data_IF_642892707167
#
_entry.id   IF_642892707167
#
_cell.length_a   1.000
_cell.length_b   1.000
_cell.length_c   1.000
_cell.angle_alpha   90.00
_cell.angle_beta   90.00
_cell.angle_gamma   90.00
#
_symmetry.space_group_name_H-M   'P 1'
#
loop_
_entity.id
_entity.type
_entity.pdbx_description
1 polymer ?
#
# COMPACT_ATOMS: atom_id res chain seq x y z
N UNK A 1 10.68 8.54 -78.09
CA UNK A 1 11.36 9.84 -78.31
C UNK A 1 10.45 10.84 -77.36
N UNK A 2 10.69 11.46 -76.05
CA UNK A 2 11.00 10.91 -74.72
C UNK A 2 9.27 11.29 -73.61
N UNK A 3 9.64 9.64 -72.73
CA UNK A 3 9.00 9.94 -71.53
C UNK A 3 9.31 11.20 -70.36
N UNK A 4 9.03 12.60 -70.16
CA UNK A 4 9.94 13.33 -68.89
C UNK A 4 9.24 12.89 -67.70
N UNK A 5 9.79 12.27 -67.01
CA UNK A 5 9.12 11.68 -65.91
C UNK A 5 9.17 12.71 -64.69
N UNK A 6 8.38 12.35 -63.82
CA UNK A 6 7.65 12.68 -62.69
C UNK A 6 9.08 12.58 -62.18
N UNK A 7 9.78 14.14 -61.30
CA UNK A 7 11.05 13.83 -60.11
C UNK A 7 10.20 14.43 -59.19
N UNK A 8 9.57 15.37 -58.58
CA UNK A 8 8.80 15.68 -57.66
C UNK A 8 8.58 14.62 -56.64
N UNK A 9 8.76 13.04 -56.35
CA UNK A 9 8.05 12.39 -55.36
C UNK A 9 9.11 12.09 -54.62
N UNK A 10 10.74 11.71 -55.03
CA UNK A 10 11.80 11.05 -54.10
C UNK A 10 11.94 11.87 -53.63
N UNK A 11 12.58 12.97 -53.84
CA UNK A 11 12.96 14.26 -52.67
C UNK A 11 12.45 14.41 -51.11
N UNK A 12 10.95 13.99 -51.24
CA UNK A 12 10.35 14.31 -50.13
C UNK A 12 10.41 13.49 -49.11
N UNK A 13 10.73 12.02 -50.14
CA UNK A 13 10.86 10.64 -48.84
C UNK A 13 12.56 10.37 -48.37
N UNK A 14 13.19 11.19 -48.75
CA UNK A 14 14.44 11.07 -48.26
C UNK A 14 15.06 11.99 -46.53
N UNK A 15 13.98 13.53 -46.84
CA UNK A 15 14.19 14.34 -45.78
C UNK A 15 13.49 13.95 -44.55
N UNK A 16 12.70 13.18 -44.91
CA UNK A 16 11.59 12.80 -43.19
C UNK A 16 12.67 11.30 -42.65
N UNK A 17 12.93 10.51 -43.50
CA UNK A 17 14.14 8.74 -42.83
C UNK A 17 15.33 10.12 -41.83
N UNK A 18 16.15 10.86 -42.74
CA UNK A 18 17.06 11.86 -41.84
C UNK A 18 16.57 12.10 -40.51
N UNK A 19 15.60 12.74 -40.82
CA UNK A 19 14.85 13.62 -38.56
C UNK A 19 15.03 12.31 -37.83
N UNK A 20 14.62 11.29 -37.83
CA UNK A 20 14.89 10.00 -36.95
C UNK A 20 15.85 9.87 -36.83
N UNK A 21 17.15 9.94 -37.04
CA UNK A 21 18.49 9.09 -36.88
C UNK A 21 19.20 10.37 -36.14
N UNK A 22 18.78 11.25 -35.77
CA UNK A 22 19.46 12.66 -35.37
C UNK A 22 18.90 12.91 -33.61
N UNK A 23 17.43 12.22 -33.74
CA UNK A 23 16.94 12.45 -32.55
C UNK A 23 16.49 11.10 -31.89
N UNK A 24 17.17 10.03 -31.24
CA UNK A 24 16.84 9.25 -30.25
C UNK A 24 15.46 10.03 -29.43
N UNK A 25 14.58 9.34 -29.51
CA UNK A 25 13.60 9.71 -28.78
C UNK A 25 14.39 9.69 -26.74
N UNK A 26 14.02 10.26 -25.98
CA UNK A 26 14.73 10.39 -24.64
C UNK A 26 14.40 8.80 -24.35
N UNK A 27 15.40 7.94 -23.76
CA UNK A 27 14.97 6.84 -23.25
C UNK A 27 14.33 6.95 -21.97
N UNK A 28 13.10 7.12 -21.73
CA UNK A 28 12.80 7.19 -20.79
C UNK A 28 13.05 5.71 -20.02
N UNK A 29 14.41 6.78 -18.84
CA UNK A 29 14.55 5.29 -17.79
C UNK A 29 13.42 5.44 -17.19
N UNK A 30 12.65 4.20 -17.22
CA UNK A 30 11.93 3.42 -16.07
C UNK A 30 12.76 2.83 -15.62
N UNK A 31 13.06 3.80 -14.99
CA UNK A 31 13.92 3.17 -13.21
C UNK A 31 13.53 4.58 -12.14
N UNK A 32 12.74 3.60 -11.19
CA UNK A 32 12.22 4.15 -9.75
C UNK A 32 10.76 4.86 -10.03
N UNK A 33 9.74 4.62 -10.58
CA UNK A 33 8.20 4.93 -10.25
C UNK A 33 7.71 3.83 -9.41
N UNK A 34 8.10 2.85 -8.76
CA UNK A 34 6.90 2.12 -8.97
C UNK A 34 7.05 1.65 -7.03
N UNK A 35 7.72 2.47 -6.26
CA UNK A 35 7.76 2.60 -4.69
C UNK A 35 6.63 3.17 -4.25
N UNK A 36 6.50 4.38 -5.03
CA UNK A 36 5.24 5.17 -4.56
C UNK A 36 3.87 4.95 -4.95
N UNK A 37 3.82 4.10 -5.83
CA UNK A 37 2.52 4.00 -6.65
C UNK A 37 1.68 2.57 -5.78
N UNK A 38 2.56 1.82 -5.65
CA UNK A 38 1.82 0.37 -4.93
C UNK A 38 1.73 0.90 -3.40
N UNK A 39 1.62 1.32 -1.91
CA UNK A 39 1.11 2.43 -1.56
C UNK A 39 -0.18 2.76 -1.67
N UNK A 40 0.10 3.97 -2.33
CA UNK A 40 -1.23 4.56 -3.21
C UNK A 40 -2.24 4.04 -3.62
N UNK A 41 -2.16 2.58 -4.46
CA UNK A 41 -2.67 1.38 -5.30
C UNK A 41 -3.51 0.37 -3.46
N UNK A 42 -3.16 0.16 -3.40
CA UNK A 42 -3.01 -0.54 -1.80
C UNK A 42 -4.24 0.75 -0.89
N UNK A 43 -4.23 1.55 -0.92
CA UNK A 43 -4.97 2.76 -0.34
C UNK A 43 -6.37 2.79 -1.00
N UNK A 44 -6.10 3.33 -2.56
CA UNK A 44 -7.34 3.07 -3.48
C UNK A 44 -7.87 1.89 -3.62
N UNK A 45 -7.95 0.96 -2.92
CA UNK A 45 -8.86 -0.37 -2.70
C UNK A 45 -9.39 -0.35 -1.25
N UNK A 46 -9.04 0.42 -0.43
CA UNK A 46 -9.46 0.33 0.77
C UNK A 46 -11.50 1.07 1.23
N UNK A 47 -12.06 0.95 2.11
CA UNK A 47 -12.93 2.22 2.22
C UNK A 47 -12.87 3.70 2.53
N UNK A 48 -11.31 3.53 2.79
CA UNK A 48 -11.23 4.93 3.06
C UNK A 48 -9.58 5.15 2.60
N UNK A 49 -9.67 5.45 1.61
CA UNK A 49 -8.32 6.10 0.98
C UNK A 49 -7.67 6.90 2.11
N UNK A 50 -8.06 8.05 2.68
CA UNK A 50 -7.65 9.09 3.38
C UNK A 50 -7.01 8.63 4.79
N UNK A 51 -7.18 7.48 5.03
CA UNK A 51 -6.99 7.00 6.97
C UNK A 51 -6.46 6.18 6.18
N UNK A 52 -6.08 5.30 5.00
CA UNK A 52 -5.20 4.45 5.16
C UNK A 52 -3.70 5.05 4.42
N UNK A 53 -3.92 5.88 3.75
CA UNK A 53 -2.48 6.81 3.29
C UNK A 53 -1.96 7.57 4.53
N UNK A 54 -2.86 8.33 5.46
CA UNK A 54 -2.19 8.75 6.62
C UNK A 54 -1.97 7.58 7.56
N UNK A 55 -2.43 6.33 7.65
CA UNK A 55 -1.54 5.34 8.01
C UNK A 55 -0.51 4.57 7.43
N UNK A 56 -0.28 4.42 6.57
CA UNK A 56 0.62 3.42 5.37
C UNK A 56 1.76 4.44 5.87
N UNK A 57 1.71 6.06 5.29
CA UNK A 57 3.01 7.30 5.17
C UNK A 57 3.58 7.79 6.61
N UNK A 58 2.89 7.37 7.18
CA UNK A 58 3.08 7.62 8.89
C UNK A 58 4.40 6.97 8.71
N UNK A 59 4.95 5.73 8.34
CA UNK A 59 6.08 4.75 8.11
C UNK A 59 6.77 5.44 7.39
N UNK A 60 8.52 5.94 7.38
CA UNK A 60 9.19 6.20 6.23
C UNK A 60 9.55 4.85 5.46
N UNK A 61 9.50 3.76 5.54
CA UNK A 61 9.51 2.82 4.83
C UNK A 61 8.27 2.99 3.11
N UNK A 62 7.27 3.29 3.97
CA UNK A 62 6.21 3.44 2.84
C UNK A 62 6.76 3.46 0.94
N UNK A 63 7.51 5.13 0.95
CA UNK A 63 7.75 5.38 -0.42
C UNK A 63 8.18 4.24 -1.36
N UNK A 64 8.82 3.64 -0.47
CA UNK A 64 10.03 2.71 -1.57
C UNK A 64 9.62 0.72 -1.10
N UNK A 65 7.95 0.62 -0.36
CA UNK A 65 7.70 -0.42 0.31
C UNK A 65 7.10 -1.78 -0.77
N UNK A 66 7.68 -2.52 -0.86
CA UNK A 66 6.99 -3.59 -1.81
C UNK A 66 6.04 -4.40 -0.62
N UNK A 67 5.50 -5.10 -1.48
CA UNK A 67 3.87 -5.36 -0.85
C UNK A 67 4.63 -6.69 0.73
N UNK A 68 5.50 -7.32 1.20
CA UNK A 68 6.14 -7.57 2.14
C UNK A 68 6.02 -6.30 3.03
N UNK A 69 6.84 -5.68 3.11
CA UNK A 69 7.21 -4.28 3.71
C UNK A 69 5.43 -3.98 4.27
N UNK A 70 5.00 -3.31 3.34
CA UNK A 70 3.54 -3.01 3.11
C UNK A 70 2.57 -3.33 4.25
N UNK A 71 2.59 -4.80 4.15
CA UNK A 71 1.89 -6.00 5.01
C UNK A 71 2.45 -5.36 6.20
N UNK A 72 3.61 -5.39 6.48
CA UNK A 72 4.44 -5.41 8.29
C UNK A 72 3.90 -4.14 8.49
N UNK A 73 3.64 -2.88 7.54
CA UNK A 73 3.64 -1.64 7.89
C UNK A 73 2.02 -1.44 8.27
N UNK A 74 1.29 -2.36 7.58
CA UNK A 74 -0.60 -2.49 8.21
C UNK A 74 -0.84 -2.98 9.39
N UNK A 75 0.00 -4.48 9.27
CA UNK A 75 -0.40 -5.39 10.56
C UNK A 75 0.35 -4.70 11.91
N UNK A 76 1.44 -4.20 11.34
CA UNK A 76 2.52 -2.97 12.60
C UNK A 76 1.37 -1.87 13.14
N UNK A 77 0.57 -1.41 11.85
CA UNK A 77 0.00 -0.12 12.80
C UNK A 77 -1.32 -0.74 13.46
N UNK A 78 -1.75 -1.76 12.47
CA UNK A 78 -3.35 -2.51 13.56
C UNK A 78 -2.86 -2.99 14.75
N UNK A 79 -1.46 -3.87 14.53
CA UNK A 79 -1.55 -4.50 16.54
C UNK A 79 -1.20 -2.77 17.38
N UNK A 80 -0.40 -2.38 17.06
CA UNK A 80 0.27 -1.30 18.18
C UNK A 80 -1.36 -0.59 18.67
N UNK A 81 -2.33 -0.73 17.43
CA UNK A 81 -3.81 0.34 17.52
C UNK A 81 -4.59 -0.27 18.33
N UNK A 82 -4.70 -1.56 18.12
CA UNK A 82 -5.17 -2.69 19.04
C UNK A 82 -4.94 -2.82 20.51
N UNK A 83 -3.47 -3.07 20.49
CA UNK A 83 -2.72 -2.65 21.75
C UNK A 83 -3.24 -2.13 22.85
N UNK A 84 -2.91 -0.62 21.72
CA UNK A 84 -3.16 0.51 22.88
C UNK A 84 -4.98 0.63 23.25
N UNK A 85 -5.63 0.33 22.49
CA UNK A 85 -6.70 0.54 22.14
C UNK A 85 -7.03 -1.03 23.75
N UNK A 86 -6.90 -1.78 23.84
CA UNK A 86 -7.27 -3.02 24.85
C UNK A 86 -6.34 -2.32 25.98
N UNK A 87 -5.36 -1.73 26.17
CA UNK A 87 -4.77 -0.85 27.72
C UNK A 87 -5.58 -0.01 28.19
N UNK A 88 -5.98 0.98 27.21
CA UNK A 88 -6.99 2.04 27.48
C UNK A 88 -8.25 1.41 27.77
N UNK A 89 -9.30 0.09 27.48
CA UNK A 89 -10.06 -0.61 27.95
C UNK A 89 -9.61 -0.86 29.29
N UNK A 90 -8.42 -1.87 29.93
CA UNK A 90 -7.97 -2.35 30.41
C UNK A 90 -8.17 -0.80 32.10
N UNK A 91 -7.96 0.10 31.64
CA UNK A 91 -7.25 1.02 32.89
C UNK A 91 -8.86 1.89 32.79
N UNK A 92 -9.67 1.73 31.56
CA UNK A 92 -10.79 2.80 31.98
C UNK A 92 -11.87 1.40 33.12
N UNK A 93 -11.71 0.36 32.97
CA UNK A 93 -12.56 -0.73 33.93
C UNK A 93 -12.05 -0.13 35.12
N UNK A 94 -10.69 -0.63 35.39
CA UNK A 94 -9.70 -0.67 36.22
C UNK A 94 -10.48 1.00 37.76
N UNK A 95 -10.42 2.06 36.55
CA UNK A 95 -10.91 3.11 37.40
C UNK A 95 -12.17 3.19 37.99
N UNK A 96 -12.89 1.61 37.90
CA UNK A 96 -14.33 2.05 38.29
C UNK A 96 -15.58 2.99 37.88
N UNK A 97 -15.02 4.12 36.94
CA UNK A 97 -15.82 5.34 36.95
C UNK A 97 -16.69 4.68 35.68
N UNK A 98 -18.16 4.60 36.00
CA UNK A 98 -19.21 4.41 34.97
C UNK A 98 -20.38 3.69 34.84
N UNK A 99 -21.54 3.95 34.52
CA UNK A 99 -22.87 2.82 34.59
C UNK A 99 -22.10 1.57 34.75
N UNK A 100 -22.66 0.44 35.54
CA UNK A 100 -22.84 -0.85 35.37
C UNK A 100 -22.61 -1.30 33.60
N UNK A 101 -23.93 -0.62 32.97
CA UNK A 101 -23.85 -0.45 31.66
C UNK A 101 -22.76 -0.62 30.45
N UNK A 102 -22.57 0.38 30.99
CA UNK A 102 -20.89 1.03 30.32
C UNK A 102 -19.86 0.03 30.50
N UNK A 103 -19.68 -0.24 31.75
CA UNK A 103 -18.56 -1.30 32.50
C UNK A 103 -19.00 -2.99 31.76
N UNK A 104 -19.83 -3.40 31.50
CA UNK A 104 -20.14 -4.39 30.64
C UNK A 104 -19.93 -4.26 29.25
N UNK A 105 -20.52 -3.39 28.38
CA UNK A 105 -19.72 -3.06 27.58
C UNK A 105 -17.86 -3.20 27.29
N UNK A 106 -17.83 -2.31 28.10
CA UNK A 106 -16.37 -2.74 27.82
C UNK A 106 -15.43 -3.81 28.29
N UNK A 107 -15.89 -4.63 29.00
CA UNK A 107 -15.53 -6.04 29.10
C UNK A 107 -15.74 -6.57 27.88
N UNK A 108 -17.00 -6.50 27.30
CA UNK A 108 -17.08 -7.17 26.46
C UNK A 108 -15.59 -6.97 25.09
N UNK A 109 -15.92 -5.42 25.03
CA UNK A 109 -14.80 -4.68 23.92
C UNK A 109 -13.67 -5.11 24.72
N UNK A 110 -13.13 -5.27 25.69
CA UNK A 110 -11.65 -5.58 26.08
C UNK A 110 -11.62 -7.09 25.37
N UNK A 111 -12.17 -7.68 25.35
CA UNK A 111 -12.26 -9.79 25.21
C UNK A 111 -11.84 -9.38 24.09
N UNK A 112 -12.80 -8.83 22.73
CA UNK A 112 -12.42 -8.36 21.28
C UNK A 112 -11.24 -7.80 20.91
N UNK A 113 -10.76 -6.73 21.58
CA UNK A 113 -9.28 -6.34 21.42
C UNK A 113 -8.09 -7.68 22.19
N UNK A 114 -8.36 -8.16 22.74
CA UNK A 114 -7.15 -9.33 23.37
C UNK A 114 -6.94 -10.09 21.83
N UNK A 115 -8.38 -10.65 21.46
CA UNK A 115 -8.53 -11.80 20.39
C UNK A 115 -7.80 -10.68 19.23
N UNK A 116 -8.13 -9.54 18.83
CA UNK A 116 -7.16 -8.96 17.78
C UNK A 116 -5.88 -8.79 18.08
N UNK A 117 -5.82 -8.38 18.96
CA UNK A 117 -4.07 -7.70 19.53
C UNK A 117 -3.52 -9.65 19.42
N UNK A 118 -3.99 -10.92 19.77
CA UNK A 118 -3.55 -12.06 19.55
C UNK A 118 -3.32 -12.44 17.92
N UNK A 119 -4.59 -12.10 17.40
CA UNK A 119 -4.32 -12.34 16.19
C UNK A 119 -3.33 -11.76 15.10
N UNK A 120 -2.87 -10.70 15.37
CA UNK A 120 -2.19 -9.80 14.41
C UNK A 120 -0.94 -9.95 14.93
N UNK A 121 -0.79 -10.26 16.29
CA UNK A 121 0.46 -10.68 17.12
C UNK A 121 0.90 -12.12 16.12
N UNK A 122 0.24 -13.40 15.54
CA UNK A 122 0.45 -14.14 14.80
C UNK A 122 0.56 -14.04 13.59
N UNK A 123 -0.15 -13.06 12.81
CA UNK A 123 -0.29 -12.33 11.15
C UNK A 123 1.37 -11.78 11.10
N UNK A 124 2.02 -10.89 11.93
CA UNK A 124 3.51 -10.40 12.46
C UNK A 124 4.42 -11.77 12.32
N UNK A 125 4.01 -12.82 13.27
CA UNK A 125 4.81 -13.68 13.21
C UNK A 125 4.96 -14.37 12.18
N UNK A 126 3.73 -14.90 11.46
CA UNK A 126 4.16 -15.36 10.02
C UNK A 126 4.51 -14.65 9.29
N UNK A 127 4.91 -13.34 8.73
CA UNK A 127 6.07 -12.67 7.98
C UNK A 127 7.10 -12.77 8.33
N UNK A 128 7.34 -12.41 9.41
CA UNK A 128 8.50 -13.20 9.97
C UNK A 128 9.28 -14.41 10.28
N UNK A 129 8.70 -15.39 9.78
CA UNK A 129 8.84 -16.75 9.13
C UNK A 129 8.62 -17.41 8.02
N UNK A 130 8.15 -16.18 6.86
CA UNK A 130 7.59 -16.44 5.85
C UNK A 130 6.77 -17.72 5.83
N UNK A 131 6.04 -18.11 6.94
CA UNK A 131 5.21 -18.94 6.47
C UNK A 131 3.38 -18.28 6.44
N UNK A 132 3.05 -17.93 5.10
CA UNK A 132 1.31 -17.38 5.36
C UNK A 132 0.19 -18.02 5.80
N UNK A 133 0.73 -19.30 6.16
CA UNK A 133 -0.51 -20.46 6.62
C UNK A 133 -1.77 -19.38 7.49
N UNK A 134 -1.54 -18.71 8.45
CA UNK A 134 -2.13 -18.16 9.42
C UNK A 134 -2.85 -17.28 8.33
N UNK A 135 -3.08 -16.51 6.91
CA UNK A 135 -3.52 -15.96 6.40
C UNK A 135 -4.94 -16.33 5.45
N UNK A 136 -5.29 -17.36 5.72
CA UNK A 136 -6.12 -18.30 4.90
C UNK A 136 -7.94 -18.30 5.41
N UNK A 137 -7.89 -17.07 6.64
CA UNK A 137 -8.86 -16.71 7.30
C UNK A 137 -8.95 -14.95 7.00
N UNK A 138 -8.14 -14.55 6.10
CA UNK A 138 -8.66 -13.25 5.79
C UNK A 138 -9.87 -13.12 4.54
N UNK A 139 -10.40 -13.64 4.53
CA UNK A 139 -11.78 -13.37 3.49
C UNK A 139 -12.89 -12.46 3.97
#
# INVERSE_FOLDING_TARGET
MAILRSSVPVLITFSVLSFFLTYPPPLLSATAADGTELATEVCRNTTSFAFCHDAIYSDPRAPDADRYVLSYIAFGKAYSNATDTRDYITSKIKSGGGKPETLRGLKKCLGYYEEAVRILGEMLGNLDSETFSGWINCR
#
